data_IF_920906732366
#
_entry.id   IF_920906732366
#
_cell.length_a   1.000
_cell.length_b   1.000
_cell.length_c   1.000
_cell.angle_alpha   90.00
_cell.angle_beta   90.00
_cell.angle_gamma   90.00
#
_symmetry.space_group_name_H-M   'P 1'
#
loop_
_entity.id
_entity.type
_entity.pdbx_description
1 polymer ?
#
# COMPACT_ATOMS: atom_id res chain seq x y z
N UNK A 1 63.92 32.86 49.76
CA UNK A 1 64.10 31.75 50.49
C UNK A 1 62.85 31.65 49.83
N UNK A 2 62.66 30.68 48.84
CA UNK A 2 61.30 29.22 48.51
C UNK A 2 60.49 29.11 49.54
N UNK A 3 59.61 29.46 49.62
CA UNK A 3 58.69 28.86 50.56
C UNK A 3 57.53 28.24 50.28
N UNK A 4 57.23 26.61 51.00
CA UNK A 4 56.32 25.83 50.16
C UNK A 4 55.07 26.62 49.42
N UNK A 5 54.57 27.78 49.99
CA UNK A 5 53.32 28.41 49.10
C UNK A 5 53.88 29.05 47.98
N UNK A 6 55.19 29.26 48.15
CA UNK A 6 55.51 29.39 46.76
C UNK A 6 56.20 29.24 45.19
N UNK A 7 56.04 27.25 45.69
CA UNK A 7 56.24 26.54 44.83
C UNK A 7 55.04 25.81 44.69
N UNK A 8 53.76 26.15 45.35
CA UNK A 8 52.64 25.93 45.06
C UNK A 8 52.25 26.47 44.26
N UNK A 9 52.69 28.14 44.07
CA UNK A 9 51.61 29.30 44.17
C UNK A 9 52.45 29.68 43.44
N UNK A 10 53.45 29.82 42.39
CA UNK A 10 54.39 30.88 41.26
C UNK A 10 54.18 31.99 41.14
N UNK A 11 52.46 32.19 40.74
CA UNK A 11 51.81 33.38 40.14
C UNK A 11 52.09 34.36 41.76
N UNK A 12 52.45 34.07 43.02
CA UNK A 12 52.20 34.90 44.05
C UNK A 12 53.39 35.58 44.31
N UNK A 13 54.41 34.70 43.76
CA UNK A 13 56.15 35.25 44.14
C UNK A 13 56.68 36.36 43.02
N UNK A 14 55.70 37.18 42.55
CA UNK A 14 55.93 38.45 42.59
C UNK A 14 55.24 39.44 43.92
N UNK A 15 54.62 38.89 44.45
CA UNK A 15 54.15 40.07 45.64
C UNK A 15 55.10 40.24 46.59
N UNK A 16 54.55 41.05 47.48
CA UNK A 16 55.56 41.48 48.52
C UNK A 16 55.07 40.86 49.70
N UNK A 17 55.19 40.55 50.89
CA UNK A 17 54.67 40.34 52.04
C UNK A 17 53.66 40.84 52.65
N UNK A 18 53.87 42.54 52.63
CA UNK A 18 52.97 43.69 52.76
C UNK A 18 51.33 43.27 51.45
N UNK A 19 51.80 43.13 50.51
CA UNK A 19 50.52 42.43 49.66
C UNK A 19 50.18 41.30 49.79
N UNK A 20 50.70 40.48 50.41
CA UNK A 20 50.24 39.22 51.51
C UNK A 20 49.67 39.36 52.17
N UNK A 21 49.64 40.02 53.20
CA UNK A 21 48.98 40.31 54.23
C UNK A 21 47.71 41.02 54.01
N UNK A 22 48.38 42.19 53.08
CA UNK A 22 46.98 42.92 52.65
C UNK A 22 45.79 42.45 52.03
N UNK A 23 46.02 40.97 51.38
CA UNK A 23 45.09 40.11 49.92
C UNK A 23 44.24 39.18 51.81
N UNK A 24 44.77 39.22 52.34
CA UNK A 24 44.09 38.18 53.56
C UNK A 24 43.33 39.12 54.68
N UNK A 25 43.44 40.94 54.50
CA UNK A 25 42.63 41.25 55.11
C UNK A 25 41.47 42.09 54.37
N UNK A 26 42.06 42.75 53.11
CA UNK A 26 41.07 43.08 51.73
C UNK A 26 40.60 42.10 50.97
N UNK A 27 39.16 42.31 51.24
CA UNK A 27 38.46 41.22 50.40
C UNK A 27 38.29 41.51 48.81
N UNK A 28 38.41 42.71 48.85
CA UNK A 28 38.13 43.24 47.24
C UNK A 28 39.22 43.51 46.69
N UNK A 29 40.63 43.42 47.69
CA UNK A 29 41.97 43.41 46.78
C UNK A 29 42.30 41.32 46.60
N UNK A 30 42.02 40.94 47.44
CA UNK A 30 42.28 39.49 47.26
C UNK A 30 41.27 39.16 45.61
N UNK A 31 40.32 39.42 45.57
CA UNK A 31 39.36 39.64 44.50
C UNK A 31 39.89 39.86 43.08
N UNK A 32 40.47 40.71 42.97
CA UNK A 32 41.36 41.80 42.00
C UNK A 32 41.74 40.72 41.41
N UNK A 33 43.29 40.25 42.43
CA UNK A 33 44.07 39.46 42.33
C UNK A 33 43.69 38.33 41.89
N UNK A 34 43.07 37.36 42.16
CA UNK A 34 42.37 36.45 42.11
C UNK A 34 41.79 36.09 40.64
N UNK A 35 41.29 37.13 40.03
CA UNK A 35 40.84 37.86 38.57
C UNK A 35 41.78 37.71 37.92
N UNK A 36 42.52 38.08 38.48
CA UNK A 36 43.87 39.37 37.59
C UNK A 36 44.52 37.60 36.72
N UNK A 37 44.33 36.59 37.73
CA UNK A 37 45.61 35.09 37.27
C UNK A 37 44.93 34.84 35.75
N UNK A 38 46.04 34.51 35.32
CA UNK A 38 45.84 33.80 34.14
C UNK A 38 45.21 32.48 33.72
N UNK A 39 44.88 31.48 34.68
CA UNK A 39 44.42 30.48 34.94
C UNK A 39 42.71 30.65 35.20
N UNK A 40 42.36 31.83 36.28
CA UNK A 40 41.33 32.03 36.43
C UNK A 40 40.30 32.44 35.26
N UNK A 41 41.10 33.66 34.45
CA UNK A 41 40.77 34.50 33.15
C UNK A 41 40.24 33.33 31.79
N UNK A 42 41.24 32.50 31.83
CA UNK A 42 41.21 31.13 30.97
C UNK A 42 40.15 30.10 31.18
N UNK A 43 39.59 29.88 32.67
CA UNK A 43 38.46 29.34 33.12
C UNK A 43 37.66 30.00 32.94
N UNK A 44 37.17 31.18 33.26
CA UNK A 44 35.92 32.27 32.94
C UNK A 44 36.15 32.18 31.36
N UNK A 45 36.68 32.17 30.31
CA UNK A 45 36.58 32.40 28.70
C UNK A 45 36.25 30.92 28.58
N UNK A 46 36.74 29.61 28.99
CA UNK A 46 36.34 28.64 28.58
C UNK A 46 34.67 28.37 29.33
N UNK A 47 34.47 29.00 30.51
CA UNK A 47 33.14 29.19 30.36
C UNK A 47 32.03 29.42 29.97
N UNK A 48 32.60 31.13 29.37
CA UNK A 48 31.37 31.03 28.44
C UNK A 48 31.54 30.74 27.06
N UNK A 49 32.63 30.48 26.45
CA UNK A 49 32.69 29.69 25.03
C UNK A 49 31.76 28.35 25.02
N UNK A 50 31.25 27.97 26.27
CA UNK A 50 30.92 26.46 26.32
C UNK A 50 29.37 26.79 26.42
N UNK A 51 29.24 28.00 27.22
CA UNK A 51 28.09 28.56 27.31
C UNK A 51 27.40 28.69 26.07
N UNK A 52 28.30 29.73 25.21
CA UNK A 52 27.85 30.19 23.48
C UNK A 52 27.49 28.98 22.79
N UNK A 53 28.30 27.76 22.87
CA UNK A 53 28.25 27.04 22.63
C UNK A 53 26.53 25.91 22.72
N UNK A 54 26.31 25.69 24.10
CA UNK A 54 25.61 25.25 24.23
C UNK A 54 23.96 26.26 24.24
N UNK A 55 24.50 27.26 24.04
CA UNK A 55 23.31 28.47 23.52
C UNK A 55 22.77 28.41 22.04
N UNK A 56 23.95 28.30 21.52
CA UNK A 56 23.69 27.91 19.77
C UNK A 56 23.21 26.56 19.62
N UNK A 57 23.30 25.07 20.17
CA UNK A 57 23.06 23.86 19.99
C UNK A 57 21.21 24.06 20.44
N UNK A 58 21.07 24.78 21.72
CA UNK A 58 19.72 25.14 21.82
C UNK A 58 19.13 25.80 20.90
N UNK A 59 19.42 27.20 20.76
CA UNK A 59 18.53 27.42 19.53
C UNK A 59 18.73 26.66 17.80
N UNK A 60 19.69 25.75 17.55
CA UNK A 60 19.28 25.14 16.76
C UNK A 60 18.37 24.01 17.14
N UNK A 61 18.43 23.41 17.62
CA UNK A 61 17.25 22.44 18.43
C UNK A 61 15.89 22.81 17.93
N UNK A 62 15.79 23.77 18.29
CA UNK A 62 14.25 25.01 18.47
C UNK A 62 14.14 25.15 17.07
N UNK A 63 14.66 25.89 16.43
CA UNK A 63 14.49 26.44 14.97
C UNK A 63 14.21 24.90 14.07
N UNK A 64 14.83 23.57 14.01
CA UNK A 64 14.81 22.33 13.35
C UNK A 64 13.19 21.75 14.00
N UNK A 65 12.54 22.12 15.19
CA UNK A 65 11.41 21.29 16.05
C UNK A 65 10.45 21.72 15.14
N UNK A 66 10.24 22.82 14.98
CA UNK A 66 8.59 23.05 13.68
C UNK A 66 8.37 22.33 12.69
N UNK A 67 9.85 22.47 11.89
CA UNK A 67 9.84 21.68 10.59
C UNK A 67 9.66 20.39 10.73
N UNK A 68 10.83 19.85 11.92
CA UNK A 68 10.51 18.28 12.04
C UNK A 68 8.86 17.75 12.20
N UNK A 69 8.41 18.79 13.28
CA UNK A 69 6.85 17.84 13.47
C UNK A 69 5.92 18.26 12.45
N UNK A 70 6.08 19.22 11.46
CA UNK A 70 5.15 19.34 9.99
C UNK A 70 5.62 18.12 9.27
N UNK A 71 7.31 17.69 8.95
CA UNK A 71 7.49 16.86 8.34
C UNK A 71 7.26 15.13 8.60
N UNK A 72 7.11 15.34 10.15
CA UNK A 72 6.10 13.96 10.76
C UNK A 72 5.13 13.85 10.57
N UNK A 73 4.21 15.20 10.72
CA UNK A 73 2.76 14.77 10.26
C UNK A 73 1.92 14.46 8.58
N UNK A 74 3.21 15.26 7.95
CA UNK A 74 2.79 15.10 6.56
C UNK A 74 3.37 13.59 6.35
N UNK A 75 4.18 12.88 6.64
CA UNK A 75 4.78 11.88 6.69
C UNK A 75 3.37 10.78 7.19
N UNK A 76 2.66 11.39 8.20
CA UNK A 76 1.99 9.97 8.61
C UNK A 76 0.62 10.33 7.93
N UNK A 77 0.19 11.60 7.59
CA UNK A 77 -0.95 11.79 6.57
C UNK A 77 -1.05 10.72 5.76
N UNK A 78 0.17 10.85 4.68
CA UNK A 78 0.78 10.07 3.17
C UNK A 78 0.37 8.57 3.83
N UNK A 79 0.83 8.24 5.12
CA UNK A 79 0.90 7.20 5.24
C UNK A 79 -0.44 6.22 5.45
N UNK A 80 -0.82 7.31 6.19
CA UNK A 80 -2.32 6.87 6.84
C UNK A 80 -3.40 6.68 4.96
N UNK A 81 -3.14 7.58 4.07
CA UNK A 81 -3.78 7.66 2.99
C UNK A 81 -3.17 6.23 1.74
N UNK A 82 -1.78 5.99 1.75
CA UNK A 82 -1.55 4.51 1.69
C UNK A 82 -2.42 3.77 1.76
N UNK A 83 -2.40 3.82 3.17
CA UNK A 83 -3.39 2.09 3.72
C UNK A 83 -4.56 2.13 3.47
N UNK A 84 -5.45 3.17 3.55
CA UNK A 84 -6.86 3.76 3.11
C UNK A 84 -6.61 3.09 1.66
N UNK A 85 -5.83 3.54 0.93
CA UNK A 85 -6.21 3.32 -0.75
C UNK A 85 -5.82 1.56 -0.58
N UNK A 86 -5.12 1.15 0.16
CA UNK A 86 -4.21 -0.76 0.24
C UNK A 86 -5.68 -0.94 0.19
N UNK A 87 -6.44 -0.51 1.72
CA UNK A 87 -7.66 -1.29 2.36
C UNK A 87 -8.57 -1.64 0.90
N UNK A 88 -8.80 0.20 -0.01
CA UNK A 88 -9.90 -0.08 -0.83
C UNK A 88 -9.45 -0.84 -1.94
N UNK A 89 -8.33 -0.78 -2.05
CA UNK A 89 -7.86 -1.90 -3.83
C UNK A 89 -8.57 -3.37 -3.36
N UNK A 90 -8.38 -3.87 -2.25
CA UNK A 90 -8.73 -5.22 -2.02
C UNK A 90 -10.17 -5.45 -2.16
N UNK A 91 -10.96 -4.20 -1.79
CA UNK A 91 -12.34 -4.08 -2.51
C UNK A 91 -12.76 -4.21 -3.44
N UNK A 92 -11.88 -2.80 -4.56
CA UNK A 92 -12.27 -3.29 -5.91
C UNK A 92 -11.58 -4.88 -6.49
N UNK A 93 -10.67 -4.95 -6.19
CA UNK A 93 -9.98 -6.12 -6.91
C UNK A 93 -11.26 -7.58 -6.45
N UNK A 94 -11.86 -7.44 -5.31
CA UNK A 94 -12.78 -8.44 -4.90
C UNK A 94 -14.07 -8.19 -6.26
N UNK A 95 -14.69 -6.83 -6.52
CA UNK A 95 -16.10 -6.05 -7.02
C UNK A 95 -15.32 -6.60 -8.35
N UNK A 96 -13.98 -6.95 -8.92
CA UNK A 96 -13.67 -6.88 -10.27
C UNK A 96 -13.56 -7.99 -10.34
N UNK A 97 -13.20 -9.40 -9.72
CA UNK A 97 -13.25 -10.48 -9.77
C UNK A 97 -14.72 -11.00 -9.45
N UNK A 98 -15.65 -10.70 -9.09
CA UNK A 98 -17.06 -11.01 -9.00
C UNK A 98 -17.69 -10.94 -10.41
N UNK A 99 -17.38 -9.52 -10.80
CA UNK A 99 -17.61 -9.34 -12.30
C UNK A 99 -17.09 -10.33 -13.31
N UNK A 100 -16.00 -10.13 -13.27
CA UNK A 100 -14.87 -11.04 -14.26
C UNK A 100 -15.61 -12.77 -14.56
N UNK A 101 -16.11 -13.34 -12.92
CA UNK A 101 -15.79 -14.68 -12.89
C UNK A 101 -16.85 -15.25 -14.02
N UNK A 102 -18.12 -14.31 -14.22
CA UNK A 102 -18.97 -14.49 -15.65
C UNK A 102 -18.60 -14.57 -16.63
N UNK A 103 -17.77 -14.13 -16.67
CA UNK A 103 -16.76 -14.29 -18.28
C UNK A 103 -15.69 -14.90 -17.90
N UNK A 104 -15.12 -15.48 -17.07
CA UNK A 104 -13.96 -16.14 -16.74
C UNK A 104 -14.02 -17.31 -18.28
N UNK A 105 -13.23 -17.93 -18.83
CA UNK A 105 -13.29 -18.77 -19.95
C UNK A 105 -13.83 -20.28 -19.14
N UNK A 106 -13.96 -20.55 -18.18
CA UNK A 106 -14.09 -21.34 -17.49
C UNK A 106 -15.56 -21.65 -16.87
N UNK A 107 -16.23 -20.48 -17.13
CA UNK A 107 -17.60 -20.33 -16.61
C UNK A 107 -18.44 -20.15 -17.95
N UNK A 108 -17.77 -19.42 -18.84
CA UNK A 108 -18.35 -19.58 -20.23
C UNK A 108 -18.79 -20.82 -21.09
N UNK A 109 -17.65 -21.93 -20.67
CA UNK A 109 -17.52 -22.95 -21.24
C UNK A 109 -18.23 -24.08 -20.23
N UNK A 110 -18.72 -23.91 -19.04
CA UNK A 110 -19.85 -24.20 -18.43
C UNK A 110 -21.54 -24.12 -19.30
N UNK A 111 -21.43 -22.43 -19.14
CA UNK A 111 -22.54 -22.16 -19.86
C UNK A 111 -22.61 -22.81 -21.36
N UNK A 112 -21.57 -22.66 -22.22
CA UNK A 112 -21.66 -23.65 -23.47
C UNK A 112 -22.05 -24.91 -23.17
N UNK A 113 -21.87 -25.59 -22.30
CA UNK A 113 -22.55 -26.79 -22.12
C UNK A 113 -23.84 -27.26 -21.95
N UNK A 114 -23.90 -26.27 -20.64
CA UNK A 114 -25.41 -26.47 -20.37
C UNK A 114 -26.38 -25.96 -21.68
N UNK A 115 -26.05 -24.97 -22.38
CA UNK A 115 -27.09 -24.56 -23.77
C UNK A 115 -26.85 -25.64 -24.51
N UNK A 116 -25.75 -26.51 -24.78
CA UNK A 116 -25.66 -28.17 -25.39
C UNK A 116 -26.64 -28.76 -25.10
N UNK A 117 -26.81 -29.02 -23.29
CA UNK A 117 -27.71 -29.94 -23.08
C UNK A 117 -29.33 -29.87 -23.46
N UNK A 118 -29.65 -28.17 -23.28
CA UNK A 118 -30.88 -27.60 -23.13
C UNK A 118 -31.35 -27.83 -24.38
N UNK A 119 -30.34 -27.54 -25.73
CA UNK A 119 -30.68 -27.62 -27.09
C UNK A 119 -31.18 -29.10 -27.15
N UNK A 120 -30.57 -30.09 -26.70
CA UNK A 120 -30.54 -31.42 -26.85
C UNK A 120 -31.77 -32.26 -26.64
N UNK A 121 -32.24 -31.57 -25.03
CA UNK A 121 -33.43 -31.93 -24.55
C UNK A 121 -34.63 -30.83 -25.48
N UNK A 122 -34.43 -30.07 -26.23
CA UNK A 122 -35.51 -29.06 -26.74
C UNK A 122 -35.57 -29.72 -28.05
N UNK A 123 -34.88 -30.37 -28.82
CA UNK A 123 -34.85 -31.51 -30.11
C UNK A 123 -35.70 -32.73 -29.65
N UNK A 124 -35.28 -33.26 -28.77
CA UNK A 124 -35.91 -34.50 -28.49
C UNK A 124 -37.35 -34.37 -27.87
N UNK A 125 -37.93 -33.17 -27.38
CA UNK A 125 -39.19 -32.59 -26.71
C UNK A 125 -39.73 -32.20 -28.12
N UNK A 126 -39.07 -31.15 -28.72
CA UNK A 126 -39.74 -31.43 -30.53
C UNK A 126 -40.47 -33.12 -31.16
N UNK A 127 -39.31 -33.33 -31.00
CA UNK A 127 -39.48 -35.11 -31.93
C UNK A 127 -40.57 -35.99 -30.67
N UNK A 128 -40.80 -35.88 -29.73
CA UNK A 128 -41.73 -36.49 -29.11
C UNK A 128 -42.47 -36.00 -29.27
N UNK A 129 -43.16 -34.66 -29.64
CA UNK A 129 -44.16 -34.24 -29.78
C UNK A 129 -44.84 -34.49 -31.04
N UNK A 130 -43.88 -34.64 -32.41
CA UNK A 130 -44.35 -35.19 -33.61
C UNK A 130 -44.75 -36.15 -33.53
N UNK A 131 -44.53 -37.26 -32.70
CA UNK A 131 -44.92 -38.66 -32.85
C UNK A 131 -45.96 -38.62 -31.93
N UNK A 132 -46.23 -38.50 -30.86
CA UNK A 132 -47.44 -38.18 -29.83
C UNK A 132 -48.26 -37.65 -30.92
N UNK A 133 -47.79 -36.29 -31.71
CA UNK A 133 -49.13 -35.49 -32.24
C UNK A 133 -49.62 -36.78 -33.37
N UNK A 134 -48.66 -37.36 -34.22
CA UNK A 134 -48.93 -37.70 -35.40
C UNK A 134 -49.91 -39.49 -35.27
N UNK A 135 -50.35 -39.58 -33.67
CA UNK A 135 -50.78 -40.66 -32.88
C UNK A 135 -52.37 -40.67 -32.85
N UNK A 136 -53.17 -39.27 -32.75
CA UNK A 136 -54.22 -38.88 -31.78
C UNK A 136 -55.14 -38.97 -33.12
N UNK A 137 -55.01 -38.38 -34.38
CA UNK A 137 -56.02 -37.93 -35.17
C UNK A 137 -55.41 -38.82 -36.62
N UNK A 138 -57.30 -39.42 -37.22
CA UNK A 138 -57.12 -39.84 -38.62
C UNK A 138 -57.12 -39.09 -39.10
N UNK A 139 -56.19 -38.57 -40.67
CA UNK A 139 -55.60 -38.25 -41.52
C UNK A 139 -56.71 -37.25 -42.46
N UNK A 140 -56.90 -36.08 -41.73
CA UNK A 140 -57.61 -35.36 -42.98
C UNK A 140 -56.70 -35.03 -44.48
N UNK A 141 -57.11 -35.22 -45.13
CA UNK A 141 -56.35 -35.21 -46.89
C UNK A 141 -55.83 -33.75 -46.73
N UNK A 142 -54.64 -33.49 -46.61
CA UNK A 142 -53.84 -32.35 -47.12
C UNK A 142 -53.06 -31.64 -46.39
N UNK A 143 -53.44 -32.04 -45.01
CA UNK A 143 -52.89 -31.41 -43.84
C UNK A 143 -51.27 -31.65 -43.32
N UNK A 144 -51.18 -32.96 -43.62
CA UNK A 144 -50.35 -33.55 -43.12
C UNK A 144 -48.84 -33.47 -43.47
N UNK A 145 -48.40 -32.85 -45.23
CA UNK A 145 -47.46 -32.64 -45.69
C UNK A 145 -46.57 -31.60 -45.21
N UNK A 146 -47.82 -30.54 -45.13
CA UNK A 146 -47.38 -29.20 -44.06
C UNK A 146 -46.38 -29.14 -43.28
N UNK A 147 -47.36 -30.07 -42.01
CA UNK A 147 -46.74 -30.34 -40.87
C UNK A 147 -45.48 -31.07 -41.05
N UNK A 148 -45.43 -31.90 -41.79
CA UNK A 148 -44.53 -32.72 -41.25
C UNK A 148 -43.05 -31.79 -41.99
N UNK A 149 -43.15 -30.60 -43.17
CA UNK A 149 -42.26 -30.15 -43.61
C UNK A 149 -41.92 -28.77 -42.68
N UNK A 150 -43.04 -28.45 -42.02
CA UNK A 150 -42.53 -27.48 -40.88
C UNK A 150 -41.86 -28.19 -39.69
N UNK A 151 -41.81 -29.61 -39.33
CA UNK A 151 -41.28 -30.10 -38.09
C UNK A 151 -39.65 -30.10 -38.81
N UNK A 152 -40.00 -30.79 -40.39
CA UNK A 152 -38.35 -30.95 -40.20
C UNK A 152 -37.15 -29.88 -40.23
N UNK A 153 -37.79 -28.59 -40.49
CA UNK A 153 -37.24 -27.41 -40.67
C UNK A 153 -36.99 -26.89 -39.28
N UNK A 154 -37.95 -26.78 -38.19
CA UNK A 154 -37.35 -26.63 -37.20
C UNK A 154 -36.80 -27.52 -36.93
N UNK A 155 -36.86 -29.09 -36.68
CA UNK A 155 -36.02 -29.96 -35.49
C UNK A 155 -34.64 -29.91 -36.64
N UNK A 156 -34.41 -29.79 -38.20
CA UNK A 156 -33.30 -30.05 -38.45
C UNK A 156 -32.24 -28.47 -37.78
N UNK A 157 -32.70 -27.31 -37.78
CA UNK A 157 -32.84 -26.06 -37.36
C UNK A 157 -31.70 -26.27 -35.77
N UNK A 158 -33.06 -27.14 -35.06
CA UNK A 158 -32.45 -27.29 -33.74
C UNK A 158 -30.97 -27.94 -33.59
N UNK A 159 -30.93 -29.27 -34.12
CA UNK A 159 -30.08 -30.13 -34.55
C UNK A 159 -28.59 -29.43 -34.92
N UNK A 160 -29.29 -28.34 -36.04
CA UNK A 160 -28.29 -27.54 -36.23
C UNK A 160 -27.09 -26.84 -35.27
N UNK A 161 -27.90 -26.08 -34.22
CA UNK A 161 -27.38 -25.23 -33.54
C UNK A 161 -26.78 -26.36 -32.35
N UNK A 162 -27.12 -27.71 -31.52
CA UNK A 162 -27.04 -28.22 -30.96
C UNK A 162 -25.05 -28.62 -31.36
N UNK A 163 -25.48 -29.47 -32.66
CA UNK A 163 -24.00 -29.92 -33.49
C UNK A 163 -22.94 -28.58 -33.50
N UNK A 164 -23.18 -27.80 -33.69
CA UNK A 164 -22.84 -26.13 -33.98
C UNK A 164 -22.39 -25.97 -32.46
N UNK A 165 -23.01 -26.15 -31.58
CA UNK A 165 -22.34 -26.01 -30.02
C UNK A 165 -21.23 -27.00 -29.40
N UNK A 166 -21.53 -28.58 -29.49
CA UNK A 166 -20.62 -29.55 -29.84
C UNK A 166 -19.71 -29.16 -30.16
N UNK A 167 -19.47 -28.96 -31.93
CA UNK A 167 -18.02 -28.98 -32.04
C UNK A 167 -17.37 -27.86 -31.17
N UNK A 168 -18.16 -26.47 -31.22
CA UNK A 168 -16.97 -25.60 -30.54
C UNK A 168 -16.35 -25.58 -28.78
N UNK A 169 -17.60 -26.92 -28.23
CA UNK A 169 -17.14 -27.55 -27.26
C UNK A 169 -15.92 -28.15 -26.72
N UNK A 170 -16.31 -29.34 -27.87
CA UNK A 170 -14.50 -29.91 -28.42
C UNK A 170 -13.60 -29.05 -28.57
N UNK A 171 -13.74 -28.19 -29.73
CA UNK A 171 -12.74 -26.99 -29.88
C UNK A 171 -11.82 -27.15 -28.74
N UNK A 172 -12.69 -26.49 -27.81
CA UNK A 172 -12.22 -25.59 -26.59
C UNK A 172 -11.84 -26.55 -25.50
N UNK A 173 -12.13 -27.84 -25.43
CA UNK A 173 -11.93 -29.23 -24.79
C UNK A 173 -10.50 -29.13 -24.80
N UNK A 174 -10.17 -29.33 -26.25
CA UNK A 174 -9.09 -29.60 -27.19
C UNK A 174 -7.85 -28.27 -27.23
N UNK A 175 -8.46 -27.51 -26.59
CA UNK A 175 -7.58 -26.00 -26.56
C UNK A 175 -7.24 -25.56 -27.46
N UNK A 176 -8.22 -25.45 -28.27
CA UNK A 176 -8.06 -24.67 -30.07
C UNK A 176 -8.54 -23.23 -29.93
N UNK A 177 -9.62 -22.82 -28.78
CA UNK A 177 -9.85 -22.02 -28.29
C UNK A 177 -8.82 -20.95 -27.95
N UNK A 178 -8.48 -20.19 -28.35
CA UNK A 178 -7.19 -18.72 -27.78
C UNK A 178 -8.53 -17.65 -27.37
N UNK A 179 -7.66 -17.54 -26.62
CA UNK A 179 -8.53 -15.91 -25.77
C UNK A 179 -7.86 -14.93 -25.93
N UNK A 180 -7.88 -13.91 -26.37
CA UNK A 180 -7.14 -12.93 -26.15
C UNK A 180 -6.49 -12.04 -24.84
N UNK A 181 -5.28 -11.93 -24.45
CA UNK A 181 -5.20 -11.43 -23.26
C UNK A 181 -4.93 -10.13 -23.68
N UNK A 182 -5.80 -9.38 -23.60
CA UNK A 182 -6.09 -7.64 -23.68
C UNK A 182 -5.49 -7.22 -22.04
#
# INVERSE_FOLDING_TARGET
MSTPLLSDFPELAHLSREDLEDLLVDPAYFQAIFHSLNHVKSLYQAQAELGSANESIAQNNLALQESLYTLRGETKAAFDEAKALEARWKDVEREQREVYQRFSPQFLLMRLKHATTAQDELSEARASQFVQGSSADPPVAGSNGKDIDDFVKEFKELRRIYHKRVMWGDRWAAGQVVWRDD
#
